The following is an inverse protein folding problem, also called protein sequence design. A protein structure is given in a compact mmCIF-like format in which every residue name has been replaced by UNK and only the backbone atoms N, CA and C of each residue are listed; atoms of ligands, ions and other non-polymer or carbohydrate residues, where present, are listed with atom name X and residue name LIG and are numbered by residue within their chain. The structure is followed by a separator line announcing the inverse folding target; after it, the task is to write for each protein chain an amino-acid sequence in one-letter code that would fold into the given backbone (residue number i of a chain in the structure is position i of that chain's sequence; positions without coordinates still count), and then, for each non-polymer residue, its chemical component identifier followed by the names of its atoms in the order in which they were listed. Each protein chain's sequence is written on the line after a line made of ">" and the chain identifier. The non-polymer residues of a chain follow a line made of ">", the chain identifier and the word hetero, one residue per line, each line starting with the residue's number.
data_IF_697361442331
#
_entry.id   IF_697361442331
#
_cell.length_a   1.000
_cell.length_b   1.000
_cell.length_c   1.000
_cell.angle_alpha   90.00
_cell.angle_beta   90.00
_cell.angle_gamma   90.00
#
_symmetry.space_group_name_H-M   'P 1'
#
loop_
_entity.id
_entity.type
_entity.pdbx_description
1 polymer ?
2 water ?
#
# COMPACT_ATOMS: atom_id res chain seq x y z
N UNK A 9 16.08 -8.43 20.43
CA UNK A 9 16.01 -7.17 21.14
C UNK A 9 14.96 -6.24 20.52
N UNK A 10 14.53 -5.23 21.28
CA UNK A 10 13.50 -4.32 20.75
C UNK A 10 13.91 -3.62 19.46
N UNK A 11 15.17 -3.21 19.34
CA UNK A 11 15.60 -2.45 18.17
C UNK A 11 15.55 -3.31 16.91
N UNK A 12 16.09 -4.52 16.99
CA UNK A 12 16.00 -5.44 15.87
C UNK A 12 14.55 -5.71 15.50
N UNK A 13 13.67 -5.78 16.50
CA UNK A 13 12.24 -6.02 16.24
C UNK A 13 11.62 -4.88 15.46
N UNK A 14 11.93 -3.63 15.84
CA UNK A 14 11.42 -2.47 15.13
C UNK A 14 11.89 -2.48 13.67
N UNK A 15 13.18 -2.72 13.47
CA UNK A 15 13.71 -2.78 12.10
C UNK A 15 13.00 -3.88 11.32
N UNK A 16 12.83 -5.05 11.94
CA UNK A 16 12.24 -6.19 11.24
C UNK A 16 10.82 -5.89 10.82
N UNK A 17 10.04 -5.28 11.72
CA UNK A 17 8.64 -5.06 11.41
C UNK A 17 8.48 -4.06 10.28
N UNK A 18 9.41 -3.11 10.14
CA UNK A 18 9.34 -2.24 8.96
C UNK A 18 9.80 -2.96 7.68
N UNK A 19 10.90 -3.70 7.76
CA UNK A 19 11.47 -4.32 6.57
C UNK A 19 10.56 -5.41 6.02
N UNK A 20 9.97 -6.23 6.90
CA UNK A 20 9.14 -7.34 6.42
C UNK A 20 7.95 -6.80 5.64
N UNK A 21 7.42 -5.66 6.07
CA UNK A 21 6.25 -5.09 5.42
C UNK A 21 6.61 -4.51 4.06
N UNK A 22 7.85 -4.07 3.88
CA UNK A 22 8.22 -3.57 2.55
C UNK A 22 8.81 -4.63 1.61
N UNK A 23 9.09 -5.83 2.10
CA UNK A 23 9.73 -6.84 1.27
C UNK A 23 8.79 -7.36 0.19
N UNK A 24 9.29 -7.44 -1.04
CA UNK A 24 8.51 -7.88 -2.19
C UNK A 24 9.30 -8.86 -3.06
N UNK A 25 8.63 -9.92 -3.52
CA UNK A 25 9.26 -10.78 -4.51
C UNK A 25 9.58 -9.99 -5.78
N UNK A 26 8.61 -9.21 -6.27
CA UNK A 26 8.83 -8.46 -7.48
C UNK A 26 9.16 -9.39 -8.63
N UNK A 27 10.19 -9.03 -9.38
CA UNK A 27 10.59 -9.79 -10.55
C UNK A 27 11.57 -10.91 -10.22
N UNK A 28 11.85 -11.08 -8.93
CA UNK A 28 12.84 -12.02 -8.46
C UNK A 28 12.25 -13.38 -8.19
N UNK A 29 13.10 -14.25 -7.63
CA UNK A 29 12.76 -15.65 -7.44
C UNK A 29 12.06 -15.88 -6.10
N UNK A 30 11.27 -16.95 -6.06
CA UNK A 30 10.62 -17.33 -4.81
C UNK A 30 11.66 -17.64 -3.76
N UNK A 31 12.74 -18.30 -4.13
CA UNK A 31 13.71 -18.72 -3.12
C UNK A 31 14.41 -17.52 -2.49
N UNK A 32 14.78 -16.52 -3.30
CA UNK A 32 15.41 -15.33 -2.73
C UNK A 32 14.44 -14.55 -1.84
N UNK A 33 13.21 -14.38 -2.31
CA UNK A 33 12.19 -13.74 -1.49
C UNK A 33 11.99 -14.49 -0.18
N UNK A 34 11.90 -15.82 -0.24
CA UNK A 34 11.59 -16.61 0.95
C UNK A 34 12.74 -16.59 1.95
N UNK A 35 13.97 -16.68 1.46
CA UNK A 35 15.12 -16.61 2.35
C UNK A 35 15.22 -15.24 3.02
N UNK A 36 15.02 -14.16 2.24
CA UNK A 36 15.01 -12.83 2.85
C UNK A 36 13.88 -12.70 3.88
N UNK A 37 12.70 -13.20 3.53
CA UNK A 37 11.55 -13.11 4.44
C UNK A 37 11.87 -13.78 5.76
N UNK A 38 12.42 -15.00 5.70
CA UNK A 38 12.69 -15.75 6.92
C UNK A 38 13.84 -15.14 7.71
N UNK A 39 14.82 -14.56 7.04
CA UNK A 39 15.90 -13.85 7.72
C UNK A 39 15.35 -12.69 8.53
N UNK A 40 14.47 -11.89 7.91
CA UNK A 40 13.89 -10.77 8.63
C UNK A 40 13.01 -11.28 9.77
N UNK A 41 12.22 -12.31 9.50
CA UNK A 41 11.25 -12.77 10.47
C UNK A 41 11.89 -13.40 11.70
N UNK A 42 13.14 -13.87 11.59
CA UNK A 42 13.85 -14.35 12.77
C UNK A 42 13.92 -13.30 13.89
N UNK A 43 13.83 -12.02 13.56
CA UNK A 43 13.83 -10.97 14.56
C UNK A 43 12.44 -10.48 14.92
N UNK A 44 11.38 -11.12 14.42
CA UNK A 44 10.02 -10.72 14.70
C UNK A 44 9.38 -11.68 15.68
N UNK A 45 8.35 -11.19 16.37
CA UNK A 45 7.56 -11.99 17.31
C UNK A 45 6.14 -12.22 16.79
N UNK A 46 5.93 -12.06 15.48
CA UNK A 46 4.65 -12.40 14.89
C UNK A 46 4.45 -13.90 14.87
N UNK A 47 3.20 -14.34 15.01
CA UNK A 47 2.91 -15.75 14.96
C UNK A 47 2.79 -16.21 13.51
N UNK A 48 2.65 -17.51 13.34
CA UNK A 48 2.74 -18.06 11.99
C UNK A 48 1.60 -17.61 11.09
N UNK A 49 0.37 -17.46 11.58
CA UNK A 49 -0.67 -16.89 10.71
C UNK A 49 -0.34 -15.51 10.15
N UNK A 50 0.16 -14.60 10.99
CA UNK A 50 0.53 -13.26 10.52
C UNK A 50 1.67 -13.33 9.51
N UNK A 51 2.64 -14.21 9.73
CA UNK A 51 3.73 -14.37 8.79
C UNK A 51 3.25 -14.95 7.47
N UNK A 52 2.35 -15.94 7.52
CA UNK A 52 1.79 -16.48 6.29
C UNK A 52 1.12 -15.38 5.48
N UNK A 53 0.30 -14.56 6.15
CA UNK A 53 -0.43 -13.53 5.42
C UNK A 53 0.51 -12.46 4.87
N UNK A 54 1.56 -12.10 5.61
CA UNK A 54 2.51 -11.12 5.07
C UNK A 54 3.27 -11.70 3.89
N UNK A 55 3.73 -12.95 4.02
CA UNK A 55 4.44 -13.61 2.94
C UNK A 55 3.60 -13.60 1.67
N UNK A 56 2.33 -13.98 1.80
CA UNK A 56 1.42 -13.96 0.65
C UNK A 56 1.30 -12.56 0.08
N UNK A 57 1.19 -11.55 0.94
CA UNK A 57 1.03 -10.18 0.47
C UNK A 57 2.20 -9.76 -0.41
N UNK A 58 3.40 -10.23 -0.10
CA UNK A 58 4.55 -9.79 -0.87
C UNK A 58 4.87 -10.58 -2.12
N UNK A 59 4.14 -11.66 -2.40
CA UNK A 59 4.39 -12.46 -3.58
C UNK A 59 4.03 -11.73 -4.86
N UNK A 60 4.69 -12.13 -5.96
CA UNK A 60 4.32 -11.65 -7.28
C UNK A 60 2.93 -12.13 -7.65
N UNK A 61 2.19 -11.30 -8.39
CA UNK A 61 0.82 -11.64 -8.75
C UNK A 61 0.74 -13.00 -9.43
N UNK A 62 1.72 -13.34 -10.27
CA UNK A 62 1.60 -14.58 -11.05
C UNK A 62 1.72 -15.81 -10.16
N UNK A 63 2.40 -15.70 -9.02
CA UNK A 63 2.44 -16.81 -8.08
C UNK A 63 1.15 -16.84 -7.27
N UNK A 64 0.69 -15.66 -6.82
CA UNK A 64 -0.52 -15.59 -6.02
C UNK A 64 -1.72 -16.19 -6.77
N UNK A 65 -1.85 -15.86 -8.05
CA UNK A 65 -2.99 -16.36 -8.82
C UNK A 65 -3.03 -17.88 -8.84
N UNK A 66 -1.86 -18.51 -9.02
CA UNK A 66 -1.81 -19.95 -9.10
C UNK A 66 -2.06 -20.61 -7.76
N UNK A 67 -1.85 -19.87 -6.67
CA UNK A 67 -2.13 -20.48 -5.38
C UNK A 67 -3.59 -20.92 -5.24
N UNK A 68 -4.52 -20.25 -5.93
CA UNK A 68 -5.94 -20.55 -5.73
C UNK A 68 -6.30 -21.96 -6.13
N UNK A 69 -5.53 -22.59 -7.01
CA UNK A 69 -5.81 -23.94 -7.45
C UNK A 69 -5.25 -24.99 -6.50
N UNK A 70 -4.61 -24.58 -5.42
CA UNK A 70 -4.00 -25.50 -4.49
C UNK A 70 -4.71 -25.45 -3.15
N UNK A 71 -4.46 -26.48 -2.34
CA UNK A 71 -4.95 -26.50 -0.97
C UNK A 71 -4.36 -25.32 -0.21
N UNK A 72 -5.13 -24.80 0.74
CA UNK A 72 -4.68 -23.65 1.53
C UNK A 72 -3.57 -24.09 2.47
N UNK A 73 -2.40 -23.48 2.32
CA UNK A 73 -1.28 -23.80 3.19
C UNK A 73 -1.62 -23.44 4.63
N UNK A 74 -1.25 -24.32 5.55
CA UNK A 74 -1.49 -24.09 6.98
C UNK A 74 -0.18 -23.90 7.74
N UNK A 75 0.95 -23.83 7.05
CA UNK A 75 2.21 -23.45 7.67
C UNK A 75 2.97 -22.57 6.69
N UNK A 76 3.91 -21.78 7.22
CA UNK A 76 4.74 -20.97 6.34
C UNK A 76 5.56 -21.85 5.40
N UNK A 77 6.15 -22.94 5.92
CA UNK A 77 6.95 -23.81 5.06
C UNK A 77 6.11 -24.40 3.95
N UNK A 78 4.86 -24.77 4.26
CA UNK A 78 4.01 -25.33 3.22
C UNK A 78 3.76 -24.31 2.12
N UNK A 79 3.46 -23.06 2.50
CA UNK A 79 3.22 -22.03 1.51
C UNK A 79 4.46 -21.79 0.66
N UNK A 80 5.64 -21.74 1.30
CA UNK A 80 6.88 -21.53 0.55
C UNK A 80 7.07 -22.67 -0.44
N UNK A 81 6.84 -23.91 -0.01
CA UNK A 81 6.98 -25.04 -0.91
C UNK A 81 6.03 -24.98 -2.10
N UNK A 82 4.79 -24.59 -1.84
CA UNK A 82 3.85 -24.40 -2.94
C UNK A 82 4.37 -23.37 -3.93
N UNK A 83 4.86 -22.24 -3.42
CA UNK A 83 5.31 -21.18 -4.32
C UNK A 83 6.54 -21.61 -5.11
N UNK A 84 7.44 -22.35 -4.50
CA UNK A 84 8.60 -22.87 -5.23
C UNK A 84 8.15 -23.76 -6.37
N UNK A 85 7.19 -24.65 -6.10
CA UNK A 85 6.73 -25.55 -7.15
C UNK A 85 5.97 -24.80 -8.23
N UNK A 86 5.18 -23.80 -7.86
CA UNK A 86 4.49 -23.00 -8.86
C UNK A 86 5.51 -22.32 -9.78
N UNK A 87 6.50 -21.66 -9.17
CA UNK A 87 7.53 -21.00 -9.96
C UNK A 87 8.19 -21.97 -10.93
N UNK A 88 8.57 -23.15 -10.43
CA UNK A 88 9.21 -24.13 -11.32
C UNK A 88 8.29 -24.53 -12.46
N UNK A 89 6.98 -24.60 -12.19
CA UNK A 89 6.02 -24.96 -13.24
C UNK A 89 5.93 -23.87 -14.30
N UNK A 90 6.05 -22.60 -13.90
CA UNK A 90 5.83 -21.51 -14.83
C UNK A 90 7.09 -21.05 -15.55
N UNK A 91 8.27 -21.45 -15.08
CA UNK A 91 9.50 -20.79 -15.51
C UNK A 91 9.80 -21.06 -16.98
N UNK A 92 10.06 -19.98 -17.72
CA UNK A 92 10.48 -20.07 -19.11
C UNK A 92 11.88 -20.65 -19.23
N UNK A 93 12.18 -21.20 -20.41
CA UNK A 93 13.49 -21.78 -20.68
C UNK A 93 14.57 -20.70 -20.75
N UNK B 11 -14.25 -17.77 6.20
CA UNK B 11 -14.72 -16.78 5.24
C UNK B 11 -14.54 -15.36 5.79
N UNK B 12 -14.90 -15.18 7.06
CA UNK B 12 -14.69 -13.89 7.72
C UNK B 12 -13.21 -13.56 7.81
N UNK B 13 -12.40 -14.60 8.01
CA UNK B 13 -10.97 -14.37 8.25
C UNK B 13 -10.31 -13.84 7.02
N UNK B 14 -10.69 -14.36 5.86
CA UNK B 14 -10.11 -13.95 4.60
C UNK B 14 -10.44 -12.48 4.35
N UNK B 15 -11.71 -12.11 4.52
CA UNK B 15 -12.13 -10.73 4.32
C UNK B 15 -11.37 -9.82 5.29
N UNK B 16 -11.27 -10.26 6.54
CA UNK B 16 -10.61 -9.47 7.59
C UNK B 16 -9.14 -9.23 7.22
N UNK B 17 -8.43 -10.26 6.78
CA UNK B 17 -7.02 -10.04 6.48
C UNK B 17 -6.87 -9.01 5.36
N UNK B 18 -7.74 -9.07 4.34
CA UNK B 18 -7.70 -8.01 3.31
C UNK B 18 -8.02 -6.61 3.91
N UNK B 19 -9.10 -6.53 4.67
CA UNK B 19 -9.62 -5.24 5.12
C UNK B 19 -8.64 -4.56 6.07
N UNK B 20 -8.12 -5.31 7.03
CA UNK B 20 -7.27 -4.70 8.05
C UNK B 20 -6.04 -4.06 7.40
N UNK B 21 -5.47 -4.72 6.38
CA UNK B 21 -4.32 -4.16 5.70
C UNK B 21 -4.68 -2.87 5.01
N UNK B 22 -5.91 -2.76 4.50
CA UNK B 22 -6.29 -1.51 3.87
C UNK B 22 -6.79 -0.44 4.85
N UNK B 23 -7.08 -0.80 6.10
CA UNK B 23 -7.66 0.15 7.04
C UNK B 23 -6.67 1.25 7.41
N UNK B 24 -7.12 2.50 7.30
CA UNK B 24 -6.29 3.65 7.59
C UNK B 24 -7.10 4.64 8.43
N UNK B 25 -6.41 5.33 9.34
CA UNK B 25 -7.01 6.47 9.99
C UNK B 25 -7.25 7.60 8.98
N UNK B 26 -6.25 7.85 8.13
CA UNK B 26 -6.38 8.84 7.09
C UNK B 26 -6.75 10.21 7.62
N UNK B 27 -7.84 10.76 7.10
CA UNK B 27 -8.27 12.10 7.44
C UNK B 27 -9.14 12.12 8.67
N UNK B 28 -9.42 10.93 9.21
CA UNK B 28 -10.35 10.78 10.30
C UNK B 28 -9.68 10.67 11.67
N UNK B 29 -10.46 10.17 12.62
CA UNK B 29 -10.06 10.20 14.03
C UNK B 29 -9.48 8.86 14.47
N UNK B 30 -8.58 8.94 15.46
CA UNK B 30 -8.05 7.73 16.09
C UNK B 30 -9.18 6.88 16.66
N UNK B 31 -10.24 7.51 17.18
CA UNK B 31 -11.28 6.72 17.84
C UNK B 31 -12.00 5.82 16.85
N UNK B 32 -12.42 6.40 15.72
CA UNK B 32 -13.09 5.62 14.68
C UNK B 32 -12.16 4.55 14.11
N UNK B 33 -10.91 4.91 13.84
CA UNK B 33 -9.93 3.93 13.37
C UNK B 33 -9.82 2.76 14.34
N UNK B 34 -9.72 3.05 15.64
CA UNK B 34 -9.53 1.98 16.63
C UNK B 34 -10.76 1.10 16.74
N UNK B 35 -11.96 1.69 16.68
CA UNK B 35 -13.17 0.87 16.71
C UNK B 35 -13.24 -0.06 15.51
N UNK B 36 -13.02 0.50 14.30
CA UNK B 36 -13.04 -0.34 13.11
C UNK B 36 -11.96 -1.41 13.17
N UNK B 37 -10.78 -1.05 13.69
CA UNK B 37 -9.67 -1.99 13.77
C UNK B 37 -10.03 -3.18 14.65
N UNK B 38 -10.56 -2.92 15.85
CA UNK B 38 -10.85 -4.03 16.75
C UNK B 38 -12.01 -4.88 16.22
N UNK B 39 -12.99 -4.23 15.61
CA UNK B 39 -14.06 -4.98 14.95
C UNK B 39 -13.51 -5.93 13.90
N UNK B 40 -12.58 -5.47 13.06
CA UNK B 40 -12.04 -6.35 12.03
C UNK B 40 -11.14 -7.41 12.64
N UNK B 41 -10.36 -7.04 13.66
CA UNK B 41 -9.35 -7.94 14.19
C UNK B 41 -9.98 -9.12 14.91
N UNK B 42 -11.19 -8.96 15.43
CA UNK B 42 -11.81 -10.12 16.08
C UNK B 42 -11.93 -11.32 15.14
N UNK B 43 -11.88 -11.12 13.83
CA UNK B 43 -11.94 -12.23 12.88
C UNK B 43 -10.57 -12.74 12.47
N UNK B 44 -9.49 -12.24 13.05
CA UNK B 44 -8.15 -12.63 12.67
C UNK B 44 -7.52 -13.52 13.72
N UNK B 45 -6.61 -14.38 13.28
CA UNK B 45 -5.83 -15.23 14.17
C UNK B 45 -4.40 -14.73 14.33
N UNK B 46 -4.14 -13.47 13.98
CA UNK B 46 -2.84 -12.87 14.24
C UNK B 46 -2.65 -12.67 15.74
N UNK B 47 -1.41 -12.81 16.20
CA UNK B 47 -1.15 -12.57 17.62
C UNK B 47 -1.02 -11.06 17.88
N UNK B 48 -0.87 -10.71 19.15
CA UNK B 48 -0.96 -9.31 19.54
C UNK B 48 0.20 -8.47 18.99
N UNK B 49 1.41 -8.99 18.94
CA UNK B 49 2.50 -8.21 18.29
C UNK B 49 2.20 -7.82 16.85
N UNK B 50 1.68 -8.77 16.06
CA UNK B 50 1.33 -8.48 14.68
C UNK B 50 0.20 -7.46 14.61
N UNK B 51 -0.79 -7.58 15.49
CA UNK B 51 -1.90 -6.63 15.50
C UNK B 51 -1.43 -5.23 15.88
N UNK B 52 -0.52 -5.14 16.87
CA UNK B 52 0.03 -3.85 17.28
C UNK B 52 0.74 -3.19 16.11
N UNK B 53 1.58 -3.95 15.41
CA UNK B 53 2.31 -3.40 14.27
C UNK B 53 1.38 -2.96 13.15
N UNK B 54 0.35 -3.74 12.85
CA UNK B 54 -0.62 -3.32 11.83
C UNK B 54 -1.37 -2.06 12.29
N UNK B 55 -1.77 -2.01 13.55
CA UNK B 55 -2.46 -0.83 14.07
C UNK B 55 -1.59 0.41 13.92
N UNK B 56 -0.33 0.30 14.30
CA UNK B 56 0.58 1.44 14.16
C UNK B 56 0.71 1.84 12.68
N UNK B 57 0.78 0.85 11.79
CA UNK B 57 1.00 1.14 10.37
C UNK B 57 -0.10 2.04 9.80
N UNK B 58 -1.32 1.88 10.29
CA UNK B 58 -2.45 2.60 9.75
C UNK B 58 -2.74 3.93 10.37
N UNK B 59 -2.03 4.30 11.44
CA UNK B 59 -2.23 5.58 12.08
C UNK B 59 -1.83 6.72 11.15
N UNK B 60 -2.46 7.87 11.35
CA UNK B 60 -2.10 9.03 10.55
C UNK B 60 -0.69 9.49 10.91
N UNK B 61 -0.09 10.25 9.99
CA UNK B 61 1.28 10.69 10.20
C UNK B 61 1.43 11.54 11.45
N UNK B 62 0.44 12.38 11.76
CA UNK B 62 0.60 13.28 12.89
C UNK B 62 0.54 12.51 14.22
N UNK B 63 -0.30 11.49 14.30
CA UNK B 63 -0.31 10.63 15.48
C UNK B 63 0.99 9.85 15.60
N UNK B 64 1.49 9.31 14.48
CA UNK B 64 2.74 8.58 14.52
C UNK B 64 3.89 9.48 14.98
N UNK B 65 3.90 10.72 14.49
CA UNK B 65 4.93 11.67 14.91
C UNK B 65 4.86 11.91 16.41
N UNK B 66 3.66 12.14 16.95
CA UNK B 66 3.55 12.33 18.40
C UNK B 66 3.98 11.08 19.16
N UNK B 67 3.59 9.90 18.68
CA UNK B 67 3.95 8.65 19.32
C UNK B 67 5.45 8.45 19.35
N UNK B 68 6.17 8.91 18.32
CA UNK B 68 7.62 8.71 18.27
C UNK B 68 8.34 9.41 19.42
N UNK B 69 7.72 10.41 20.05
CA UNK B 69 8.34 11.08 21.19
C UNK B 69 8.18 10.31 22.49
N UNK B 70 7.32 9.29 22.51
CA UNK B 70 6.90 8.59 23.72
C UNK B 70 7.39 7.15 23.71
N UNK B 71 7.51 6.57 24.89
CA UNK B 71 7.66 5.13 24.97
C UNK B 71 6.31 4.48 24.68
N UNK B 72 6.28 3.65 23.65
CA UNK B 72 5.01 3.16 23.10
C UNK B 72 4.56 1.95 23.90
N UNK B 73 3.28 1.92 24.26
CA UNK B 73 2.72 0.78 24.97
C UNK B 73 2.89 -0.50 24.15
N UNK B 74 3.08 -1.62 24.86
CA UNK B 74 3.38 -2.90 24.23
C UNK B 74 2.19 -3.86 24.28
N UNK B 75 0.99 -3.36 24.52
CA UNK B 75 -0.22 -4.12 24.30
C UNK B 75 -1.16 -3.28 23.45
N UNK B 76 -2.06 -3.95 22.72
CA UNK B 76 -2.90 -3.23 21.77
C UNK B 76 -3.89 -2.31 22.47
N UNK B 77 -4.54 -2.79 23.54
CA UNK B 77 -5.53 -1.95 24.21
C UNK B 77 -4.87 -0.70 24.79
N UNK B 78 -3.68 -0.87 25.37
CA UNK B 78 -2.95 0.26 25.92
C UNK B 78 -2.47 1.21 24.83
N UNK B 79 -2.02 0.67 23.70
CA UNK B 79 -1.63 1.53 22.57
C UNK B 79 -2.82 2.35 22.06
N UNK B 80 -3.98 1.72 21.96
CA UNK B 80 -5.19 2.47 21.58
C UNK B 80 -5.47 3.57 22.58
N UNK B 81 -5.38 3.27 23.88
CA UNK B 81 -5.59 4.31 24.88
C UNK B 81 -4.61 5.46 24.74
N UNK B 82 -3.33 5.14 24.51
CA UNK B 82 -2.29 6.13 24.29
C UNK B 82 -2.60 7.03 23.09
N UNK B 83 -2.98 6.42 21.97
CA UNK B 83 -3.21 7.22 20.76
C UNK B 83 -4.47 8.07 20.88
N UNK B 84 -5.51 7.52 21.51
CA UNK B 84 -6.72 8.30 21.75
C UNK B 84 -6.40 9.50 22.62
N UNK B 85 -5.55 9.32 23.63
CA UNK B 85 -5.20 10.46 24.47
C UNK B 85 -4.43 11.50 23.67
N UNK B 86 -3.48 11.06 22.85
CA UNK B 86 -2.76 12.01 22.00
C UNK B 86 -3.74 12.83 21.16
N UNK B 87 -4.71 12.15 20.54
CA UNK B 87 -5.68 12.85 19.71
C UNK B 87 -6.50 13.85 20.53
N UNK B 88 -7.02 13.40 21.67
CA UNK B 88 -7.82 14.29 22.52
C UNK B 88 -7.03 15.54 22.91
N UNK B 89 -5.76 15.36 23.25
CA UNK B 89 -4.92 16.49 23.63
C UNK B 89 -4.74 17.44 22.46
N UNK B 90 -4.44 16.92 21.27
CA UNK B 90 -4.29 17.80 20.12
C UNK B 90 -5.59 18.54 19.80
N UNK B 91 -6.73 17.87 20.00
CA UNK B 91 -8.02 18.51 19.72
C UNK B 91 -8.29 19.64 20.72
N UNK B 92 -8.10 19.37 22.01
CA UNK B 92 -8.28 20.41 23.01
C UNK B 92 -7.31 21.56 22.79
N UNK B 93 -6.12 21.28 22.27
CA UNK B 93 -5.19 22.35 21.94
C UNK B 93 -5.69 23.18 20.77
N UNK B 94 -6.27 22.52 19.76
CA UNK B 94 -6.81 23.26 18.61
C UNK B 94 -7.83 24.31 19.04
N UNK B 95 -8.57 24.05 20.11
CA UNK B 95 -9.55 25.01 20.62
C UNK B 95 -9.01 25.71 21.87
N UNK C 11 11.48 20.96 -6.63
CA UNK C 11 11.43 20.45 -5.26
C UNK C 11 9.98 20.31 -4.82
N UNK C 12 9.18 21.35 -5.07
CA UNK C 12 7.75 21.28 -4.78
C UNK C 12 7.09 20.14 -5.54
N UNK C 13 7.53 19.92 -6.78
CA UNK C 13 7.05 18.78 -7.55
C UNK C 13 7.38 17.47 -6.85
N UNK C 14 8.64 17.30 -6.42
CA UNK C 14 9.07 16.06 -5.78
C UNK C 14 8.36 15.85 -4.44
N UNK C 15 8.21 16.94 -3.69
CA UNK C 15 7.49 16.84 -2.43
C UNK C 15 6.06 16.43 -2.67
N UNK C 16 5.42 17.03 -3.67
CA UNK C 16 4.01 16.72 -3.93
C UNK C 16 3.84 15.27 -4.34
N UNK C 17 4.75 14.76 -5.18
CA UNK C 17 4.57 13.40 -5.67
C UNK C 17 4.75 12.40 -4.55
N UNK C 18 5.56 12.73 -3.53
CA UNK C 18 5.59 11.83 -2.38
C UNK C 18 4.36 11.98 -1.48
N UNK C 19 3.88 13.20 -1.29
CA UNK C 19 2.74 13.41 -0.39
C UNK C 19 1.46 12.81 -0.96
N UNK C 20 1.23 12.95 -2.25
CA UNK C 20 -0.04 12.51 -2.83
C UNK C 20 -0.16 11.00 -2.74
N UNK C 21 0.94 10.29 -2.90
CA UNK C 21 0.89 8.83 -2.90
C UNK C 21 0.52 8.29 -1.54
N UNK C 22 0.84 8.99 -0.47
CA UNK C 22 0.51 8.52 0.88
C UNK C 22 -0.85 9.02 1.38
N UNK C 23 -1.44 10.01 0.72
CA UNK C 23 -2.69 10.58 1.19
C UNK C 23 -3.81 9.55 1.13
N UNK C 24 -4.52 9.40 2.25
CA UNK C 24 -5.60 8.44 2.38
C UNK C 24 -6.82 9.08 3.02
N UNK C 25 -8.00 8.71 2.51
CA UNK C 25 -9.22 9.14 3.17
C UNK C 25 -9.33 8.52 4.55
N UNK C 26 -9.10 7.21 4.62
CA UNK C 26 -9.22 6.52 5.89
C UNK C 26 -10.62 6.67 6.46
N UNK C 27 -10.68 6.98 7.75
CA UNK C 27 -11.96 7.10 8.46
C UNK C 27 -12.55 8.49 8.33
N UNK C 28 -11.83 9.38 7.66
CA UNK C 28 -12.26 10.75 7.49
C UNK C 28 -13.29 10.89 6.39
N UNK C 29 -13.59 12.15 6.06
CA UNK C 29 -14.63 12.47 5.10
C UNK C 29 -14.05 12.65 3.70
N UNK C 30 -14.88 12.34 2.71
CA UNK C 30 -14.51 12.59 1.32
C UNK C 30 -14.11 14.05 1.13
N UNK C 31 -14.80 14.97 1.82
CA UNK C 31 -14.55 16.39 1.59
C UNK C 31 -13.14 16.75 2.02
N UNK C 32 -12.74 16.32 3.21
CA UNK C 32 -11.38 16.63 3.66
C UNK C 32 -10.34 15.96 2.78
N UNK C 33 -10.58 14.71 2.42
CA UNK C 33 -9.67 14.00 1.53
C UNK C 33 -9.52 14.77 0.21
N UNK C 34 -10.63 15.22 -0.35
CA UNK C 34 -10.60 15.88 -1.66
C UNK C 34 -9.90 17.22 -1.58
N UNK C 35 -10.14 17.98 -0.52
CA UNK C 35 -9.45 19.25 -0.37
C UNK C 35 -7.95 19.05 -0.24
N UNK C 36 -7.54 18.11 0.63
CA UNK C 36 -6.10 17.83 0.75
C UNK C 36 -5.53 17.37 -0.58
N UNK C 37 -6.25 16.50 -1.28
CA UNK C 37 -5.77 15.96 -2.55
C UNK C 37 -5.55 17.08 -3.56
N UNK C 38 -6.52 17.98 -3.71
CA UNK C 38 -6.41 19.06 -4.68
C UNK C 38 -5.28 20.02 -4.31
N UNK C 39 -5.12 20.31 -3.02
CA UNK C 39 -4.04 21.18 -2.59
C UNK C 39 -2.69 20.59 -2.98
N UNK C 40 -2.48 19.30 -2.69
CA UNK C 40 -1.21 18.68 -3.08
C UNK C 40 -1.06 18.65 -4.59
N UNK C 41 -2.12 18.29 -5.31
CA UNK C 41 -2.03 18.13 -6.75
C UNK C 41 -1.74 19.43 -7.47
N UNK C 42 -2.04 20.58 -6.88
CA UNK C 42 -1.66 21.84 -7.52
C UNK C 42 -0.18 21.87 -7.90
N UNK C 43 0.67 21.10 -7.22
CA UNK C 43 2.11 21.09 -7.52
C UNK C 43 2.53 19.93 -8.41
N UNK C 44 1.59 19.14 -8.92
CA UNK C 44 1.95 17.97 -9.71
C UNK C 44 1.75 18.26 -11.19
N UNK C 45 2.54 17.58 -12.03
CA UNK C 45 2.40 17.68 -13.47
C UNK C 45 1.76 16.44 -14.07
N UNK C 46 1.09 15.63 -13.24
CA UNK C 46 0.34 14.49 -13.74
C UNK C 46 -0.85 14.96 -14.56
N UNK C 47 -1.23 14.16 -15.55
CA UNK C 47 -2.41 14.46 -16.31
C UNK C 47 -3.64 13.93 -15.58
N UNK C 48 -4.81 14.24 -16.13
CA UNK C 48 -6.06 13.95 -15.41
C UNK C 48 -6.28 12.47 -15.18
N UNK C 49 -6.03 11.55 -16.13
CA UNK C 49 -6.19 10.13 -15.82
C UNK C 49 -5.36 9.66 -14.63
N UNK C 50 -4.11 10.11 -14.53
CA UNK C 50 -3.27 9.70 -13.40
C UNK C 50 -3.81 10.26 -12.09
N UNK C 51 -4.26 11.52 -12.11
CA UNK C 51 -4.83 12.09 -10.90
C UNK C 51 -6.07 11.32 -10.48
N UNK C 52 -6.95 11.01 -11.44
CA UNK C 52 -8.17 10.25 -11.14
C UNK C 52 -7.82 8.91 -10.50
N UNK C 53 -6.88 8.19 -11.09
CA UNK C 53 -6.54 6.87 -10.57
C UNK C 53 -5.94 6.96 -9.17
N UNK C 54 -5.08 7.96 -8.91
CA UNK C 54 -4.53 8.13 -7.57
C UNK C 54 -5.64 8.46 -6.57
N UNK C 55 -6.50 9.41 -6.93
CA UNK C 55 -7.60 9.79 -6.06
C UNK C 55 -8.42 8.57 -5.70
N UNK C 56 -8.75 7.75 -6.70
CA UNK C 56 -9.47 6.53 -6.41
C UNK C 56 -8.69 5.63 -5.47
N UNK C 57 -7.38 5.51 -5.68
CA UNK C 57 -6.58 4.61 -4.86
C UNK C 57 -6.66 4.99 -3.38
N UNK C 58 -6.69 6.29 -3.09
CA UNK C 58 -6.73 6.75 -1.71
C UNK C 58 -8.08 6.75 -1.03
N UNK C 59 -9.16 6.42 -1.74
CA UNK C 59 -10.49 6.44 -1.16
C UNK C 59 -10.69 5.28 -0.21
N UNK C 60 -11.58 5.47 0.76
CA UNK C 60 -12.00 4.40 1.64
C UNK C 60 -12.71 3.30 0.86
N UNK C 61 -12.61 2.07 1.37
CA UNK C 61 -13.17 0.94 0.65
C UNK C 61 -14.68 1.12 0.42
N UNK C 62 -15.40 1.69 1.39
CA UNK C 62 -16.86 1.78 1.22
C UNK C 62 -17.23 2.75 0.10
N UNK C 63 -16.46 3.84 -0.07
CA UNK C 63 -16.69 4.71 -1.21
C UNK C 63 -16.33 3.99 -2.52
N UNK C 64 -15.21 3.28 -2.54
CA UNK C 64 -14.81 2.55 -3.75
C UNK C 64 -15.90 1.57 -4.17
N UNK C 65 -16.44 0.83 -3.20
CA UNK C 65 -17.49 -0.13 -3.49
C UNK C 65 -18.70 0.56 -4.08
N UNK C 66 -19.13 1.67 -3.48
CA UNK C 66 -20.28 2.39 -4.05
C UNK C 66 -19.97 2.96 -5.44
N UNK C 67 -18.73 3.39 -5.67
CA UNK C 67 -18.38 3.95 -6.97
C UNK C 67 -18.47 2.89 -8.06
N UNK C 68 -18.03 1.67 -7.77
CA UNK C 68 -18.04 0.62 -8.79
C UNK C 68 -19.45 0.42 -9.37
N UNK C 69 -20.48 0.86 -8.67
CA UNK C 69 -21.87 0.74 -9.13
C UNK C 69 -22.32 1.91 -9.99
N UNK C 70 -21.48 2.91 -10.21
CA UNK C 70 -21.88 4.12 -10.92
C UNK C 70 -21.15 4.25 -12.26
N UNK C 71 -21.64 5.17 -13.09
CA UNK C 71 -20.99 5.48 -14.34
C UNK C 71 -19.62 6.11 -14.07
N UNK C 72 -18.65 5.78 -14.91
CA UNK C 72 -17.27 6.19 -14.67
C UNK C 72 -17.12 7.68 -14.94
N UNK C 73 -16.72 8.43 -13.92
CA UNK C 73 -16.42 9.85 -14.10
C UNK C 73 -15.24 10.03 -15.05
N UNK C 74 -15.31 11.05 -15.90
CA UNK C 74 -14.26 11.31 -16.86
C UNK C 74 -13.41 12.53 -16.49
N UNK C 75 -13.66 13.13 -15.32
CA UNK C 75 -12.82 14.21 -14.83
C UNK C 75 -12.68 14.04 -13.33
N UNK C 76 -11.61 14.60 -12.78
CA UNK C 76 -11.41 14.56 -11.33
C UNK C 76 -12.53 15.32 -10.61
N UNK C 77 -12.96 16.47 -11.15
CA UNK C 77 -14.04 17.22 -10.55
C UNK C 77 -15.31 16.40 -10.46
N UNK C 78 -15.65 15.69 -11.54
CA UNK C 78 -16.83 14.84 -11.51
C UNK C 78 -16.66 13.69 -10.52
N UNK C 79 -15.47 13.09 -10.46
CA UNK C 79 -15.25 12.00 -9.51
C UNK C 79 -15.45 12.49 -8.08
N UNK C 80 -14.89 13.66 -7.77
CA UNK C 80 -15.05 14.23 -6.44
C UNK C 80 -16.52 14.45 -6.14
N UNK C 81 -17.25 15.01 -7.11
CA UNK C 81 -18.67 15.21 -6.91
C UNK C 81 -19.41 13.92 -6.62
N UNK C 82 -19.10 12.87 -7.37
CA UNK C 82 -19.71 11.57 -7.12
C UNK C 82 -19.43 11.09 -5.71
N UNK C 83 -18.16 11.20 -5.28
CA UNK C 83 -17.79 10.66 -3.98
C UNK C 83 -18.42 11.44 -2.83
N UNK C 84 -18.47 12.77 -2.96
CA UNK C 84 -19.20 13.57 -1.97
C UNK C 84 -20.66 13.15 -1.91
N UNK C 85 -21.29 12.99 -3.08
CA UNK C 85 -22.67 12.55 -3.11
C UNK C 85 -22.85 11.21 -2.40
N UNK C 86 -21.95 10.26 -2.66
CA UNK C 86 -22.04 8.93 -2.05
C UNK C 86 -21.94 9.05 -0.53
N UNK C 87 -20.95 9.79 -0.07
CA UNK C 87 -20.76 9.97 1.37
C UNK C 87 -22.01 10.57 2.01
N UNK C 88 -22.54 11.64 1.41
CA UNK C 88 -23.75 12.25 1.96
C UNK C 88 -24.89 11.23 2.02
N UNK C 89 -25.04 10.45 0.95
CA UNK C 89 -26.12 9.46 0.91
C UNK C 89 -25.96 8.43 2.01
N UNK C 90 -24.75 7.88 2.17
CA UNK C 90 -24.53 6.89 3.21
C UNK C 90 -24.72 7.49 4.60
N UNK C 91 -24.31 8.74 4.81
CA UNK C 91 -24.49 9.36 6.12
C UNK C 91 -25.97 9.56 6.44
N UNK C 92 -26.74 10.06 5.48
CA UNK C 92 -28.18 10.20 5.70
C UNK C 92 -28.84 8.84 5.91
N UNK C 93 -28.36 7.80 5.23
CA UNK C 93 -28.95 6.48 5.42
C UNK C 93 -28.60 5.89 6.77
N UNK C 94 -27.36 6.11 7.23
CA UNK C 94 -26.96 5.64 8.55
C UNK C 94 -27.73 6.35 9.65
N UNK C 95 -27.89 7.68 9.54
CA UNK C 95 -28.73 8.41 10.47
C UNK C 95 -30.20 7.98 10.35
N UNK C 96 -30.55 7.31 9.26
CA UNK C 96 -31.86 6.72 9.03
C UNK C 96 -33.03 7.35 9.79
N UNK C 97 -33.37 8.59 9.43
CA UNK C 97 -34.48 9.26 10.08
C UNK C 97 -35.81 8.63 9.69
N UNK C 98 -36.88 9.10 10.33
CA UNK C 98 -38.23 8.65 9.99
C UNK C 98 -38.71 9.40 8.75
N UNK C 99 -39.27 8.70 7.76
CA UNK C 99 -39.68 9.39 6.53
C UNK C 99 -40.81 10.38 6.78
N UNK C 100 -40.93 11.33 5.84
CA UNK C 100 -42.01 12.29 5.88
C UNK C 100 -43.35 11.57 5.80
N UNK C 101 -44.31 12.06 6.58
CA UNK C 101 -45.64 11.48 6.60
C UNK C 101 -46.21 11.48 5.19
N UNK D 10 -10.57 -0.25 -22.17
CA UNK D 10 -11.34 0.00 -20.94
C UNK D 10 -11.17 -1.08 -19.88
N UNK D 11 -11.56 -2.33 -20.17
CA UNK D 11 -11.19 -3.43 -19.30
C UNK D 11 -9.67 -3.59 -19.25
N UNK D 12 -9.03 -3.51 -20.41
CA UNK D 12 -7.57 -3.54 -20.50
C UNK D 12 -6.94 -2.44 -19.66
N UNK D 13 -7.49 -1.23 -19.73
CA UNK D 13 -6.95 -0.12 -18.96
C UNK D 13 -7.15 -0.32 -17.47
N UNK D 14 -8.29 -0.86 -17.06
CA UNK D 14 -8.53 -1.12 -15.64
C UNK D 14 -7.52 -2.13 -15.10
N UNK D 15 -7.33 -3.23 -15.84
CA UNK D 15 -6.34 -4.22 -15.43
C UNK D 15 -4.96 -3.58 -15.33
N UNK D 16 -4.59 -2.78 -16.33
CA UNK D 16 -3.27 -2.15 -16.32
C UNK D 16 -3.09 -1.23 -15.11
N UNK D 17 -4.12 -0.46 -14.77
CA UNK D 17 -3.93 0.51 -13.69
C UNK D 17 -3.85 -0.20 -12.34
N UNK D 18 -4.46 -1.39 -12.20
CA UNK D 18 -4.21 -2.15 -10.97
C UNK D 18 -2.82 -2.81 -10.96
N UNK D 19 -2.46 -3.45 -12.08
CA UNK D 19 -1.21 -4.20 -12.15
C UNK D 19 -0.01 -3.29 -11.97
N UNK D 20 -0.04 -2.10 -12.57
CA UNK D 20 1.15 -1.24 -12.54
C UNK D 20 1.43 -0.80 -11.13
N UNK D 21 0.37 -0.58 -10.34
CA UNK D 21 0.56 -0.18 -8.97
C UNK D 21 1.11 -1.31 -8.13
N UNK D 22 0.82 -2.55 -8.51
CA UNK D 22 1.40 -3.67 -7.77
C UNK D 22 2.82 -4.08 -8.24
N UNK D 23 3.27 -3.59 -9.39
CA UNK D 23 4.53 -4.06 -9.97
C UNK D 23 5.72 -3.57 -9.17
N UNK D 24 6.64 -4.48 -8.88
CA UNK D 24 7.80 -4.19 -8.06
C UNK D 24 9.03 -4.85 -8.68
N UNK D 25 10.17 -4.16 -8.60
CA UNK D 25 11.42 -4.83 -8.91
C UNK D 25 11.68 -5.95 -7.91
N UNK D 26 11.42 -5.69 -6.63
CA UNK D 26 11.59 -6.70 -5.61
C UNK D 26 12.99 -7.26 -5.58
N UNK D 27 13.06 -8.60 -5.58
CA UNK D 27 14.33 -9.31 -5.54
C UNK D 27 14.92 -9.54 -6.92
N UNK D 28 14.33 -8.95 -7.97
CA UNK D 28 14.73 -9.18 -9.32
C UNK D 28 15.52 -8.03 -9.91
N UNK D 29 15.61 -8.05 -11.24
CA UNK D 29 16.50 -7.16 -11.98
C UNK D 29 15.75 -5.96 -12.53
N UNK D 30 16.52 -4.90 -12.77
CA UNK D 30 15.98 -3.69 -13.38
C UNK D 30 15.44 -3.99 -14.78
N UNK D 31 16.15 -4.82 -15.53
CA UNK D 31 15.71 -5.09 -16.90
C UNK D 31 14.34 -5.77 -16.91
N UNK D 32 14.15 -6.79 -16.08
CA UNK D 32 12.85 -7.47 -16.06
C UNK D 32 11.75 -6.53 -15.57
N UNK D 33 12.07 -5.70 -14.56
CA UNK D 33 11.10 -4.74 -14.05
C UNK D 33 10.71 -3.73 -15.12
N UNK D 34 11.69 -3.25 -15.89
CA UNK D 34 11.41 -2.24 -16.91
C UNK D 34 10.59 -2.82 -18.06
N UNK D 35 10.91 -4.04 -18.48
CA UNK D 35 10.13 -4.69 -19.52
C UNK D 35 8.68 -4.90 -19.08
N UNK D 36 8.49 -5.44 -17.87
CA UNK D 36 7.13 -5.60 -17.38
C UNK D 36 6.42 -4.26 -17.30
N UNK D 37 7.12 -3.22 -16.84
CA UNK D 37 6.53 -1.90 -16.69
C UNK D 37 6.02 -1.37 -18.04
N UNK D 38 6.85 -1.43 -19.07
CA UNK D 38 6.43 -0.85 -20.35
C UNK D 38 5.33 -1.68 -21.01
N UNK D 39 5.37 -3.00 -20.82
CA UNK D 39 4.28 -3.85 -21.27
C UNK D 39 2.95 -3.45 -20.69
N UNK D 40 2.91 -3.23 -19.38
CA UNK D 40 1.67 -2.83 -18.74
C UNK D 40 1.30 -1.41 -19.13
N UNK D 41 2.28 -0.52 -19.20
CA UNK D 41 2.00 0.89 -19.40
C UNK D 41 1.42 1.18 -20.78
N UNK D 42 1.69 0.33 -21.77
CA UNK D 42 1.11 0.61 -23.08
C UNK D 42 -0.42 0.72 -23.04
N UNK D 43 -1.06 0.16 -22.01
CA UNK D 43 -2.51 0.21 -21.86
C UNK D 43 -2.97 1.32 -20.91
N UNK D 44 -2.06 2.14 -20.42
CA UNK D 44 -2.38 3.25 -19.54
C UNK D 44 -2.44 4.55 -20.34
N UNK D 45 -3.25 5.50 -19.86
CA UNK D 45 -3.32 6.82 -20.46
C UNK D 45 -2.63 7.87 -19.60
N UNK D 46 -1.78 7.46 -18.67
CA UNK D 46 -1.03 8.40 -17.86
C UNK D 46 0.03 9.09 -18.71
N UNK D 47 0.36 10.33 -18.34
CA UNK D 47 1.41 11.05 -19.04
C UNK D 47 2.77 10.71 -18.43
N UNK D 48 3.82 11.23 -19.04
CA UNK D 48 5.14 10.70 -18.74
C UNK D 48 5.57 11.00 -17.31
N UNK D 49 5.28 12.18 -16.76
CA UNK D 49 5.62 12.39 -15.34
C UNK D 49 5.01 11.37 -14.39
N UNK D 50 3.74 11.01 -14.61
CA UNK D 50 3.10 10.02 -13.76
C UNK D 50 3.74 8.64 -13.93
N UNK D 51 4.11 8.30 -15.17
CA UNK D 51 4.77 7.02 -15.42
C UNK D 51 6.14 6.98 -14.78
N UNK D 52 6.89 8.08 -14.87
CA UNK D 52 8.19 8.17 -14.24
C UNK D 52 8.06 7.98 -12.74
N UNK D 53 7.07 8.65 -12.13
CA UNK D 53 6.93 8.56 -10.68
C UNK D 53 6.54 7.13 -10.25
N UNK D 54 5.63 6.49 -10.97
CA UNK D 54 5.28 5.11 -10.66
C UNK D 54 6.48 4.18 -10.82
N UNK D 55 7.19 4.29 -11.95
CA UNK D 55 8.39 3.50 -12.17
C UNK D 55 9.35 3.63 -11.00
N UNK D 56 9.63 4.87 -10.59
CA UNK D 56 10.53 5.09 -9.46
C UNK D 56 9.99 4.44 -8.19
N UNK D 57 8.68 4.53 -7.98
CA UNK D 57 8.08 3.97 -6.76
C UNK D 57 8.32 2.47 -6.69
N UNK D 58 8.29 1.77 -7.82
CA UNK D 58 8.47 0.34 -7.79
C UNK D 58 9.89 -0.17 -7.74
N UNK D 59 10.89 0.70 -7.84
CA UNK D 59 12.28 0.26 -7.86
C UNK D 59 12.67 -0.26 -6.48
N UNK D 60 13.69 -1.12 -6.45
CA UNK D 60 14.22 -1.53 -5.16
C UNK D 60 14.97 -0.36 -4.52
N UNK D 61 15.12 -0.42 -3.20
CA UNK D 61 15.68 0.71 -2.46
C UNK D 61 17.11 1.03 -2.88
N UNK D 62 17.93 0.02 -3.14
CA UNK D 62 19.33 0.31 -3.45
C UNK D 62 19.45 1.03 -4.79
N UNK D 63 18.59 0.68 -5.76
CA UNK D 63 18.60 1.40 -7.03
C UNK D 63 18.13 2.83 -6.82
N UNK D 64 17.13 3.05 -5.96
CA UNK D 64 16.66 4.40 -5.70
C UNK D 64 17.77 5.27 -5.14
N UNK D 65 18.48 4.75 -4.13
CA UNK D 65 19.60 5.49 -3.57
C UNK D 65 20.63 5.84 -4.64
N UNK D 66 21.06 4.84 -5.43
CA UNK D 66 21.99 5.16 -6.51
C UNK D 66 21.43 6.21 -7.46
N UNK D 67 20.12 6.19 -7.71
CA UNK D 67 19.52 7.12 -8.66
C UNK D 67 19.57 8.55 -8.16
N UNK D 68 19.46 8.75 -6.85
CA UNK D 68 19.46 10.11 -6.33
C UNK D 68 20.70 10.90 -6.75
N UNK D 69 21.78 10.22 -7.13
CA UNK D 69 23.05 10.88 -7.46
C UNK D 69 23.15 11.29 -8.92
N UNK D 70 22.12 11.09 -9.72
CA UNK D 70 22.17 11.40 -11.13
C UNK D 70 21.24 12.58 -11.46
N UNK D 71 21.50 13.20 -12.60
CA UNK D 71 20.59 14.22 -13.11
C UNK D 71 19.22 13.58 -13.36
N UNK D 72 18.18 14.22 -12.85
CA UNK D 72 16.85 13.63 -12.88
C UNK D 72 16.40 13.47 -14.34
N UNK D 73 16.10 12.24 -14.72
CA UNK D 73 15.62 11.99 -16.07
C UNK D 73 14.27 12.68 -16.26
N UNK D 74 14.07 13.21 -17.46
CA UNK D 74 12.81 13.83 -17.85
C UNK D 74 12.04 12.93 -18.82
N UNK D 75 12.55 11.73 -19.10
CA UNK D 75 11.83 10.75 -19.91
C UNK D 75 11.95 9.39 -19.24
N UNK D 76 10.92 8.58 -19.44
CA UNK D 76 10.92 7.23 -18.90
C UNK D 76 12.07 6.40 -19.48
N UNK D 77 12.29 6.52 -20.79
CA UNK D 77 13.34 5.73 -21.44
C UNK D 77 14.70 6.04 -20.84
N UNK D 78 14.95 7.32 -20.56
CA UNK D 78 16.22 7.70 -19.93
C UNK D 78 16.33 7.18 -18.50
N UNK D 79 15.23 7.22 -17.75
CA UNK D 79 15.25 6.70 -16.38
C UNK D 79 15.54 5.20 -16.37
N UNK D 80 14.87 4.45 -17.24
CA UNK D 80 15.15 3.03 -17.38
C UNK D 80 16.64 2.82 -17.69
N UNK D 81 17.17 3.59 -18.65
CA UNK D 81 18.58 3.44 -18.98
C UNK D 81 19.50 3.74 -17.82
N UNK D 82 19.18 4.77 -17.04
CA UNK D 82 19.95 5.07 -15.83
C UNK D 82 19.97 3.88 -14.89
N UNK D 83 18.80 3.28 -14.66
CA UNK D 83 18.72 2.20 -13.69
C UNK D 83 19.43 0.95 -14.21
N UNK D 84 19.33 0.69 -15.51
CA UNK D 84 20.06 -0.44 -16.10
C UNK D 84 21.55 -0.24 -15.91
N UNK D 85 22.04 0.98 -16.15
CA UNK D 85 23.47 1.21 -15.98
C UNK D 85 23.88 1.02 -14.53
N UNK D 86 23.08 1.56 -13.60
CA UNK D 86 23.37 1.38 -12.17
C UNK D 86 23.52 -0.10 -11.85
N UNK D 87 22.55 -0.91 -12.30
CA UNK D 87 22.58 -2.33 -11.98
C UNK D 87 23.83 -3.00 -12.54
N UNK D 88 24.14 -2.73 -13.81
CA UNK D 88 25.33 -3.35 -14.40
C UNK D 88 26.58 -2.89 -13.68
N UNK D 89 26.63 -1.62 -13.26
CA UNK D 89 27.81 -1.12 -12.56
C UNK D 89 28.01 -1.85 -11.25
N UNK D 90 26.93 -2.05 -10.50
CA UNK D 90 27.06 -2.79 -9.24
C UNK D 90 27.49 -4.24 -9.49
N UNK D 91 26.96 -4.88 -10.53
CA UNK D 91 27.32 -6.26 -10.81
C UNK D 91 28.80 -6.37 -11.22
N UNK D 92 29.22 -5.58 -12.21
CA UNK D 92 30.62 -5.60 -12.63
C UNK D 92 31.56 -5.17 -11.51
N UNK D 93 31.07 -4.37 -10.55
CA UNK D 93 31.89 -4.01 -9.41
C UNK D 93 32.11 -5.20 -8.49
N UNK D 94 31.02 -5.85 -8.05
CA UNK D 94 31.18 -7.02 -7.19
C UNK D 94 32.02 -8.10 -7.87
N UNK D 95 31.84 -8.28 -9.18
CA UNK D 95 32.56 -9.30 -9.91
C UNK D 95 34.06 -8.98 -10.01
#
# INVERSE_FOLDING_TARGET
>A
GHHHHHHGSPQRREVAKRKIRRLRQGMGSVIDYSNAFQMIAQDLDWNEPALIDQYHEGLSDHIQEELSHLEVAKSLSALIGQCIHIERRLARAAAARKPRS
>B
GHHHHHHGSPQRREVAKRKIRRLRQGMGSVIDYSNAFQMIAQDLDWNEPALIDQYHEGLSDHIQEELSHLEVAKSLSALIGQCIHIERRLARAAAARKPRS
>C
GHHHHHHGSPQRREVAKRKIRRLRQGMGSVIDYSNAFQMIAQDLDWNEPALIDQYHEGLSDHIQEELSHLEVAKSLSALIGQCIHIERRLARAAAARKPRS
>D
GHHHHHHGSPQRREVAKRKIRRLRQGMGSVIDYSNAFQMIAQDLDWNEPALIDQYHEGLSDHIQEELSHLEVAKSLSALIGQCIHIERRLARAAAARKPRS
#
